data_IF_103369104078
#
_entry.id   IF_103369104078
#
_cell.length_a   1.000
_cell.length_b   1.000
_cell.length_c   1.000
_cell.angle_alpha   90.00
_cell.angle_beta   90.00
_cell.angle_gamma   90.00
#
_symmetry.space_group_name_H-M   'P 1'
#
loop_
_entity.id
_entity.type
_entity.pdbx_description
1 polymer ?
#
# COMPACT_ATOMS: atom_id res chain seq x y z
N UNK A 1 -18.12 18.08 4.74
CA UNK A 1 -18.57 16.87 3.88
C UNK A 1 -17.93 16.92 2.83
N UNK A 2 -16.97 16.16 2.30
CA UNK A 2 -15.86 16.05 1.37
C UNK A 2 -16.17 15.26 0.45
N UNK A 3 -17.28 15.51 -0.25
CA UNK A 3 -17.72 14.75 -1.57
C UNK A 3 -17.16 14.50 -2.82
N UNK A 4 -15.88 15.69 -2.76
CA UNK A 4 -15.22 15.14 -4.01
C UNK A 4 -14.03 13.70 -3.82
N UNK A 5 -13.22 13.96 -2.40
CA UNK A 5 -12.73 12.67 -1.99
C UNK A 5 -12.81 11.15 -2.18
N UNK A 6 -14.42 11.44 -1.91
CA UNK A 6 -15.35 9.71 -1.94
C UNK A 6 -15.62 9.78 -3.59
N UNK A 7 -15.78 10.67 -4.42
CA UNK A 7 -15.78 10.69 -5.94
C UNK A 7 -14.48 10.20 -6.30
N UNK A 8 -13.18 10.55 -5.88
CA UNK A 8 -12.15 10.60 -6.58
C UNK A 8 -11.56 8.83 -5.95
N UNK A 9 -11.77 8.16 -4.93
CA UNK A 9 -11.88 7.40 -4.13
C UNK A 9 -12.45 5.95 -5.11
N UNK A 10 -13.95 6.27 -4.80
CA UNK A 10 -14.50 5.41 -6.11
C UNK A 10 -14.23 5.34 -7.39
N UNK A 11 -13.85 6.30 -7.84
CA UNK A 11 -13.21 6.23 -9.43
C UNK A 11 -11.70 5.89 -9.77
N UNK A 12 -11.02 5.58 -8.17
CA UNK A 12 -10.21 4.96 -8.49
C UNK A 12 -10.33 3.00 -7.96
N UNK A 13 -11.29 3.18 -7.42
CA UNK A 13 -11.38 1.71 -7.23
C UNK A 13 -12.19 1.11 -8.69
N UNK A 14 -13.16 1.78 -8.82
CA UNK A 14 -13.83 1.03 -10.45
C UNK A 14 -12.65 1.03 -11.42
N UNK A 15 -11.83 2.06 -11.46
CA UNK A 15 -10.60 1.81 -12.99
C UNK A 15 -9.59 0.89 -12.28
N UNK A 16 -9.28 0.19 -10.91
CA UNK A 16 -8.64 -0.65 -10.69
C UNK A 16 -9.34 -1.80 -11.15
N UNK A 17 -10.54 -1.86 -10.94
CA UNK A 17 -11.41 -3.35 -10.85
C UNK A 17 -11.75 -3.72 -12.37
N UNK A 18 -11.72 -2.47 -13.07
CA UNK A 18 -12.18 -2.79 -14.62
C UNK A 18 -10.60 -2.96 -15.60
N UNK A 19 -10.09 -2.79 -14.90
CA UNK A 19 -8.35 -2.75 -16.01
C UNK A 19 -7.70 -4.19 -15.74
N UNK A 20 -7.71 -4.17 -13.79
CA UNK A 20 -6.71 -5.43 -13.32
C UNK A 20 -7.88 -6.68 -13.85
N UNK A 21 -8.04 -7.53 -14.15
CA UNK A 21 -8.72 -9.03 -14.64
C UNK A 21 -7.86 -10.08 -14.14
N UNK A 22 -8.82 -10.91 -13.32
CA UNK A 22 -8.23 -11.83 -12.68
C UNK A 22 -8.87 -13.47 -13.23
N UNK A 23 -8.41 -13.69 -14.28
CA UNK A 23 -8.50 -15.15 -15.23
C UNK A 23 -7.01 -16.13 -14.65
N UNK A 24 -7.02 -16.46 -13.81
CA UNK A 24 -6.89 -17.62 -13.42
C UNK A 24 -5.12 -18.18 -13.66
N UNK A 25 -4.24 -17.65 -12.56
CA UNK A 25 -3.17 -18.60 -12.36
C UNK A 25 -2.57 -17.35 -11.36
N UNK A 26 -2.33 -17.69 -10.00
CA UNK A 26 -1.94 -16.59 -8.68
C UNK A 26 -0.01 -16.52 -9.20
N UNK A 27 0.55 -16.37 -10.14
CA UNK A 27 2.15 -16.81 -10.15
C UNK A 27 2.41 -15.15 -11.48
N UNK A 28 1.17 -14.33 -11.99
CA UNK A 28 1.96 -13.92 -13.09
C UNK A 28 1.22 -12.36 -13.46
N UNK A 29 1.27 -11.69 -11.75
CA UNK A 29 0.74 -10.55 -11.66
C UNK A 29 1.86 -9.53 -11.70
N UNK A 30 2.88 -9.30 -12.50
CA UNK A 30 3.22 -8.22 -12.89
C UNK A 30 2.55 -7.08 -14.29
N UNK A 31 2.27 -5.97 -13.79
CA UNK A 31 1.69 -4.61 -14.89
C UNK A 31 2.91 -3.65 -14.76
N UNK A 32 3.56 -4.27 -16.25
CA UNK A 32 4.50 -3.16 -16.59
C UNK A 32 3.80 -1.86 -16.68
N UNK A 33 2.83 -1.99 -17.45
CA UNK A 33 2.31 -0.43 -17.44
C UNK A 33 0.31 -0.33 -16.70
N UNK A 34 0.90 0.40 -15.82
CA UNK A 34 -0.71 0.96 -14.93
C UNK A 34 -0.67 2.58 -14.90
N UNK A 35 -0.84 3.03 -16.28
CA UNK A 35 -0.65 4.20 -16.54
C UNK A 35 -2.63 4.31 -16.52
N UNK A 36 -3.61 3.77 -16.36
CA UNK A 36 -5.08 3.73 -15.94
C UNK A 36 -4.96 4.16 -14.73
N UNK A 37 -4.37 3.65 -13.78
CA UNK A 37 -4.50 4.51 -12.28
C UNK A 37 -4.07 5.77 -12.65
N UNK A 38 -3.15 6.35 -13.11
CA UNK A 38 -3.10 7.63 -13.35
C UNK A 38 -3.92 8.44 -13.96
N UNK A 39 -4.49 7.95 -14.95
CA UNK A 39 -5.88 8.62 -15.64
C UNK A 39 -6.97 8.74 -14.51
N UNK A 40 -7.15 7.78 -13.82
CA UNK A 40 -7.57 8.10 -12.10
C UNK A 40 -7.86 9.05 -11.15
N UNK A 41 -6.19 9.43 -11.44
CA UNK A 41 -5.63 10.17 -10.97
C UNK A 41 -5.02 11.47 -11.29
N UNK A 42 -5.92 12.13 -12.16
CA UNK A 42 -5.82 13.02 -12.99
C UNK A 42 -5.37 14.79 -12.57
N UNK A 43 -5.15 14.95 -11.22
CA UNK A 43 -4.18 16.01 -10.43
C UNK A 43 -2.60 15.61 -10.32
N UNK A 44 -1.91 14.26 -10.64
CA UNK A 44 -1.26 13.85 -10.84
C UNK A 44 -0.60 13.73 -11.68
N UNK A 45 0.83 14.43 -12.37
CA UNK A 45 1.51 14.58 -13.41
C UNK A 45 3.09 13.96 -13.29
N UNK A 46 3.13 12.55 -13.67
CA UNK A 46 4.50 12.01 -13.63
C UNK A 46 5.40 12.43 -14.37
N UNK A 47 6.61 12.55 -14.03
CA UNK A 47 8.01 13.23 -14.80
C UNK A 47 7.86 12.69 -15.89
N UNK A 48 8.20 13.24 -17.12
CA UNK A 48 8.11 13.06 -18.50
C UNK A 48 9.34 11.77 -18.54
N UNK A 49 8.57 10.77 -19.40
CA UNK A 49 9.31 9.46 -19.68
C UNK A 49 9.36 8.40 -18.77
N UNK A 50 8.65 8.70 -17.85
CA UNK A 50 8.17 7.73 -16.57
C UNK A 50 6.55 6.60 -16.58
N UNK A 51 6.27 6.06 -16.41
CA UNK A 51 4.89 5.48 -16.34
C UNK A 51 5.06 4.39 -14.93
N UNK A 52 3.55 4.73 -14.46
CA UNK A 52 3.41 3.43 -13.39
C UNK A 52 3.62 2.35 -13.70
N UNK A 53 4.06 1.20 -12.95
CA UNK A 53 3.88 -0.37 -13.19
C UNK A 53 3.63 -0.80 -11.72
N UNK A 54 3.49 -1.77 -11.64
CA UNK A 54 2.55 -2.94 -10.74
C UNK A 54 3.95 -3.91 -10.57
N UNK A 55 4.26 -4.36 -9.31
CA UNK A 55 4.44 -5.63 -9.29
C UNK A 55 4.36 -6.49 -7.80
N UNK A 56 4.05 -8.02 -7.62
CA UNK A 56 4.18 -8.43 -6.34
C UNK A 56 4.70 -8.76 -5.38
N UNK A 57 4.28 -8.37 -4.18
CA UNK A 57 5.24 -8.08 -2.72
C UNK A 57 4.99 -8.96 -2.05
N UNK A 58 5.75 -9.96 -1.84
CA UNK A 58 5.98 -11.06 -0.74
C UNK A 58 6.68 -10.76 0.67
N UNK A 59 5.75 -11.20 1.70
CA UNK A 59 6.23 -10.76 3.06
C UNK A 59 6.82 -12.03 3.40
N UNK A 60 8.32 -11.55 3.86
CA UNK A 60 9.15 -13.38 4.40
C UNK A 60 8.79 -13.32 5.36
N UNK A 61 8.36 -13.97 6.06
CA UNK A 61 8.40 -14.51 7.40
C UNK A 61 9.24 -16.02 7.22
N UNK A 62 10.26 -16.52 7.67
CA UNK A 62 11.37 -17.70 7.83
C UNK A 62 10.55 -18.96 6.86
N UNK A 63 11.32 -19.15 6.17
CA UNK A 63 10.96 -20.48 5.78
C UNK A 63 9.66 -20.37 4.60
N UNK A 64 10.18 -19.54 3.06
CA UNK A 64 9.08 -19.70 2.54
C UNK A 64 8.87 -21.23 1.70
N UNK A 65 7.75 -21.88 2.42
CA UNK A 65 7.24 -23.24 2.49
C UNK A 65 6.55 -22.81 0.99
N UNK A 66 7.00 -24.12 -0.01
CA UNK A 66 6.09 -23.58 -1.31
C UNK A 66 5.28 -23.11 -1.83
N UNK A 67 4.42 -22.08 -1.08
CA UNK A 67 2.90 -21.53 -1.44
C UNK A 67 3.62 -20.26 -1.36
N UNK A 68 3.51 -19.31 -2.85
CA UNK A 68 3.92 -18.26 -3.33
C UNK A 68 2.66 -17.31 -3.36
N UNK A 69 1.37 -18.11 -2.60
CA UNK A 69 0.54 -17.11 -2.58
C UNK A 69 0.10 -16.36 -1.60
N UNK A 70 1.11 -15.80 -0.66
CA UNK A 70 0.51 -14.77 0.47
C UNK A 70 1.63 -12.97 0.14
N UNK A 71 1.23 -12.45 -1.07
CA UNK A 71 1.37 -10.96 -1.64
C UNK A 71 0.41 -9.96 -1.58
N UNK A 72 1.02 -9.45 -1.81
CA UNK A 72 0.07 -7.74 -2.01
C UNK A 72 0.64 -6.98 -3.41
N UNK A 73 0.32 -6.42 -4.08
CA UNK A 73 0.82 -5.52 -5.23
C UNK A 73 1.20 -4.35 -4.72
N UNK A 74 2.22 -4.09 -4.98
CA UNK A 74 2.56 -2.72 -5.06
C UNK A 74 3.21 -1.98 -6.32
N UNK A 75 2.54 -0.23 -6.03
CA UNK A 75 3.29 0.52 -7.65
C UNK A 75 5.03 0.70 -7.20
N UNK A 76 5.47 1.06 -8.45
CA UNK A 76 6.73 1.41 -8.61
C UNK A 76 6.60 2.44 -9.98
N UNK A 77 7.96 3.08 -10.54
CA UNK A 77 8.14 4.05 -11.41
C UNK A 77 9.17 3.63 -12.18
N UNK A 78 8.89 3.30 -13.92
CA UNK A 78 10.39 3.10 -14.07
C UNK A 78 10.03 3.99 -16.01
N UNK A 79 11.40 4.14 -16.64
CA UNK A 79 11.17 4.53 -17.47
C UNK A 79 10.37 4.40 -18.64
N UNK A 80 9.34 4.54 -20.03
CA UNK A 80 8.50 4.08 -20.95
C UNK A 80 9.40 2.74 -21.87
N UNK A 81 10.33 3.35 -21.52
CA UNK A 81 11.43 2.57 -22.64
C UNK A 81 12.64 1.16 -21.89
N UNK A 82 12.01 1.05 -20.59
CA UNK A 82 13.05 0.24 -19.56
C UNK A 82 12.88 -0.87 -20.49
N UNK A 83 13.69 -1.83 -21.26
CA UNK A 83 14.01 -3.11 -21.00
C UNK A 83 14.81 -4.03 -20.36
N UNK A 84 15.77 -3.57 -19.30
CA UNK A 84 16.26 -4.48 -18.24
C UNK A 84 15.67 -5.20 -17.33
N UNK A 85 15.57 -6.41 -16.43
CA UNK A 85 14.90 -6.96 -15.83
C UNK A 85 16.11 -6.59 -14.45
N UNK A 86 14.93 -5.95 -13.04
CA UNK A 86 15.06 -6.39 -12.15
C UNK A 86 15.08 -7.57 -11.02
N UNK A 87 15.77 -8.60 -11.55
CA UNK A 87 15.69 -10.03 -11.35
C UNK A 87 16.20 -10.44 -9.54
N UNK A 88 15.54 -10.90 -8.84
CA UNK A 88 16.22 -11.30 -7.25
C UNK A 88 16.74 -12.62 -7.76
N UNK A 89 18.06 -12.99 -7.56
CA UNK A 89 18.60 -14.59 -7.16
C UNK A 89 18.44 -15.16 -6.33
N UNK A 90 18.15 -16.34 -6.28
CA UNK A 90 18.48 -17.43 -4.97
C UNK A 90 19.48 -17.96 -4.50
N UNK A 91 19.97 -17.54 -3.90
CA UNK A 91 20.89 -18.50 -3.18
C UNK A 91 20.42 -19.16 -2.02
N UNK A 92 20.37 -20.74 -2.48
CA UNK A 92 20.08 -21.68 -1.00
C UNK A 92 21.43 -22.06 -0.08
N UNK A 93 21.23 -21.83 0.95
CA UNK A 93 22.29 -22.54 1.55
C UNK A 93 21.97 -23.60 2.52
N UNK A 94 23.02 -24.71 2.05
CA UNK A 94 22.82 -26.32 2.77
C UNK A 94 23.26 -25.77 4.65
N UNK A 95 22.29 -26.40 5.43
CA UNK A 95 21.74 -26.79 6.36
C UNK A 95 23.53 -27.12 7.21
N UNK A 96 24.01 -26.83 8.56
CA UNK A 96 25.32 -27.55 8.94
C UNK A 96 24.98 -28.98 9.17
N UNK A 97 26.19 -29.86 9.04
CA UNK A 97 26.14 -31.42 9.30
C UNK A 97 25.47 -31.34 9.99
N UNK A 98 24.39 -32.65 9.99
CA UNK A 98 23.37 -33.06 11.54
C UNK A 98 24.16 -33.48 12.73
N UNK A 99 23.85 -33.14 13.69
CA UNK A 99 25.03 -33.31 14.72
C UNK A 99 23.95 -34.71 15.33
N UNK A 100 25.25 -35.45 16.48
CA UNK A 100 24.49 -36.69 17.20
C UNK A 100 23.08 -36.61 16.99
N UNK A 101 22.79 -36.07 18.05
CA UNK A 101 21.27 -35.87 18.41
C UNK A 101 20.35 -35.25 17.24
N UNK A 102 20.68 -34.55 16.58
CA UNK A 102 19.99 -34.94 15.50
C UNK A 102 19.63 -35.69 14.67
N UNK A 103 20.40 -36.17 14.42
CA UNK A 103 20.12 -37.80 13.45
C UNK A 103 19.28 -38.49 14.39
N UNK A 104 19.62 -38.81 15.99
CA UNK A 104 18.63 -39.28 16.68
C UNK A 104 17.57 -39.00 16.58
N UNK A 105 16.94 -37.59 16.42
CA UNK A 105 15.46 -37.19 16.06
C UNK A 105 15.63 -36.50 17.80
N UNK A 106 16.35 -36.40 18.12
CA UNK A 106 16.38 -35.75 19.42
C UNK A 106 16.25 -34.26 19.76
N UNK A 107 16.95 -33.20 18.78
CA UNK A 107 17.40 -31.89 18.48
C UNK A 107 16.58 -32.06 17.15
N UNK A 108 15.77 -30.35 16.95
CA UNK A 108 15.49 -29.96 15.22
C UNK A 108 16.42 -29.70 14.74
N UNK A 109 16.46 -30.20 13.37
CA UNK A 109 17.71 -30.10 12.40
C UNK A 109 17.25 -28.87 11.77
N UNK A 110 18.28 -27.72 11.64
CA UNK A 110 18.24 -25.87 10.49
C UNK A 110 17.69 -26.41 9.30
N UNK A 111 16.26 -26.03 8.98
CA UNK A 111 16.17 -26.42 7.46
C UNK A 111 17.36 -25.58 6.65
N UNK A 112 17.07 -25.75 5.32
CA UNK A 112 17.62 -24.90 4.45
C UNK A 112 17.17 -23.11 4.67
N UNK A 113 18.10 -22.60 4.39
CA UNK A 113 18.10 -21.42 4.53
C UNK A 113 17.97 -21.28 2.94
N UNK A 114 16.68 -20.48 2.40
CA UNK A 114 16.63 -19.58 1.08
C UNK A 114 16.76 -18.03 1.51
N UNK A 115 17.90 -17.58 0.61
CA UNK A 115 18.17 -16.22 0.56
C UNK A 115 18.18 -15.88 -0.69
N UNK A 116 17.37 -14.38 -1.05
CA UNK A 116 17.35 -13.57 -2.25
C UNK A 116 17.95 -12.62 -1.82
N UNK A 117 18.66 -12.35 -3.17
CA UNK A 117 19.77 -10.93 -3.50
C UNK A 117 19.63 -10.35 -4.81
N UNK A 118 20.24 -9.25 -5.10
CA UNK A 118 19.68 -8.73 -6.14
C UNK A 118 21.77 -8.43 -6.19
N UNK A 119 21.98 -8.38 -7.38
CA UNK A 119 23.80 -7.98 -7.82
C UNK A 119 23.45 -6.47 -8.27
N UNK A 120 22.47 -5.82 -8.42
CA UNK A 120 22.18 -4.39 -9.08
C UNK A 120 21.65 -3.85 -7.68
N UNK A 121 21.45 -2.60 -7.98
CA UNK A 121 20.42 -1.97 -7.10
C UNK A 121 19.37 -1.54 -8.31
N UNK A 122 18.09 -1.48 -7.44
CA UNK A 122 17.09 -0.99 -8.23
C UNK A 122 17.24 0.24 -8.99
N UNK A 123 16.86 0.35 -10.27
CA UNK A 123 16.83 1.70 -11.07
C UNK A 123 15.87 1.76 -12.36
N UNK A 124 15.16 3.36 -12.21
CA UNK A 124 14.10 3.25 -13.34
C UNK A 124 14.48 2.45 -15.11
N UNK A 125 15.73 2.16 -15.31
CA UNK A 125 15.71 1.83 -16.42
C UNK A 125 15.30 0.25 -16.56
N UNK A 126 14.70 -0.17 -15.03
CA UNK A 126 14.15 -2.13 -14.98
C UNK A 126 13.25 -1.82 -14.31
N UNK A 127 12.65 -2.86 -15.36
CA UNK A 127 11.06 -3.54 -14.74
C UNK A 127 11.16 -4.51 -13.87
N UNK A 128 10.50 -4.64 -13.60
CA UNK A 128 10.71 -5.77 -12.21
C UNK A 128 9.61 -7.18 -12.47
N UNK A 129 9.88 -7.87 -13.08
CA UNK A 129 9.07 -8.90 -13.80
C UNK A 129 8.13 -9.94 -13.21
N UNK A 130 8.65 -10.13 -11.57
CA UNK A 130 8.64 -10.94 -10.87
C UNK A 130 8.35 -11.32 -9.29
N UNK A 131 8.03 -11.47 -8.43
CA UNK A 131 8.00 -11.27 -7.03
C UNK A 131 9.30 -11.14 -5.99
N UNK A 132 9.04 -9.64 -5.35
CA UNK A 132 9.93 -9.25 -4.54
C UNK A 132 9.63 -9.29 -3.15
N UNK A 133 10.53 -9.87 -2.30
CA UNK A 133 10.50 -10.06 -1.15
C UNK A 133 10.62 -8.74 -0.16
N UNK A 134 10.41 -8.41 0.87
CA UNK A 134 10.65 -7.03 1.48
C UNK A 134 11.89 -6.52 1.87
N UNK A 135 13.07 -7.44 1.70
CA UNK A 135 14.55 -6.77 1.26
C UNK A 135 14.26 -6.43 0.30
N UNK A 136 14.43 -6.88 -0.27
CA UNK A 136 14.95 -5.91 -1.87
C UNK A 136 13.44 -4.72 -2.67
N UNK A 137 12.50 -5.08 -2.26
CA UNK A 137 11.15 -4.44 -2.04
C UNK A 137 11.68 -2.94 -1.49
N UNK A 138 11.76 -2.32 -0.38
CA UNK A 138 12.76 -1.57 0.29
C UNK A 138 13.69 -1.10 -0.49
N UNK A 139 14.07 -1.19 -1.70
CA UNK A 139 15.29 -0.57 -2.48
C UNK A 139 14.62 0.05 -3.78
N UNK A 140 13.33 -0.46 -3.93
CA UNK A 140 12.24 0.12 -4.88
C UNK A 140 11.69 1.53 -4.41
N UNK A 141 12.67 2.84 -5.08
CA UNK A 141 11.83 4.19 -4.44
C UNK A 141 9.95 4.61 -4.87
N UNK A 142 9.25 5.41 -4.02
CA UNK A 142 8.24 5.51 -3.60
C UNK A 142 7.75 6.58 -5.02
N UNK A 143 6.42 5.93 -5.89
CA UNK A 143 6.14 6.69 -6.71
C UNK A 143 5.98 8.03 -6.88
N UNK A 144 5.69 8.97 -5.04
CA UNK A 144 5.75 10.22 -5.06
C UNK A 144 7.16 10.49 -5.49
N UNK A 145 8.28 10.31 -5.66
CA UNK A 145 9.75 11.36 -5.78
C UNK A 145 9.43 11.57 -7.51
N UNK A 146 8.28 10.70 -8.51
CA UNK A 146 8.50 10.83 -9.63
C UNK A 146 7.38 12.27 -10.06
N UNK A 147 6.15 12.53 -9.54
CA UNK A 147 4.77 12.79 -9.23
C UNK A 147 4.82 14.92 -8.82
N UNK A 148 3.99 15.66 -9.96
CA UNK A 148 4.38 16.67 -9.72
C UNK A 148 3.23 17.07 -9.78
N UNK A 149 2.38 18.19 -8.64
CA UNK A 149 0.86 18.30 -8.20
C UNK A 149 0.96 20.00 -8.34
N UNK A 150 -0.33 20.39 -8.31
CA UNK A 150 -0.80 21.77 -7.92
C UNK A 150 -0.81 21.61 -6.64
N UNK A 151 -0.96 22.63 -5.73
CA UNK A 151 -1.08 22.99 -4.29
C UNK A 151 -2.72 22.45 -4.24
N UNK A 152 -3.30 22.31 -4.37
CA UNK A 152 -4.83 22.09 -3.96
C UNK A 152 -5.59 20.91 -3.40
N UNK A 153 -6.58 20.69 -2.78
CA UNK A 153 -7.04 19.64 -1.59
C UNK A 153 -7.18 18.54 -2.45
N UNK A 154 -7.53 18.63 -3.72
CA UNK A 154 -7.67 17.44 -4.75
C UNK A 154 -6.63 17.04 -5.22
N UNK A 155 -5.97 17.38 -5.81
CA UNK A 155 -4.59 16.66 -5.91
C UNK A 155 -3.64 15.96 -4.58
N UNK A 156 -3.91 16.53 -3.31
CA UNK A 156 -3.13 15.70 -2.41
C UNK A 156 -4.47 14.68 -1.66
N UNK A 157 -5.39 14.67 -1.99
CA UNK A 157 -5.94 13.60 -2.30
C UNK A 157 -5.72 12.31 -3.46
N UNK A 158 -5.73 12.80 -4.48
CA UNK A 158 -4.90 11.56 -5.34
C UNK A 158 -3.33 11.25 -4.52
N UNK A 159 -2.35 12.16 -4.29
CA UNK A 159 -1.41 11.79 -3.73
C UNK A 159 -1.52 11.10 -2.61
N UNK A 160 -2.11 11.13 -1.68
CA UNK A 160 -2.82 10.32 -0.29
C UNK A 160 -2.87 8.77 -0.91
N UNK A 161 -3.96 8.70 -1.86
CA UNK A 161 -4.66 7.57 -2.58
C UNK A 161 -3.18 6.47 -3.34
N UNK A 162 -2.22 7.43 -4.46
CA UNK A 162 -1.10 6.67 -4.95
C UNK A 162 0.16 6.27 -3.77
N UNK A 163 0.07 7.39 -2.76
CA UNK A 163 1.27 6.53 -1.51
C UNK A 163 0.60 5.32 -0.70
N UNK A 164 -0.57 5.38 -0.75
CA UNK A 164 -1.10 3.86 -0.14
C UNK A 164 -2.01 3.18 -0.67
N UNK A 165 -1.65 3.42 -2.63
CA UNK A 165 -2.31 2.33 -3.40
C UNK A 165 -2.00 0.96 -2.95
N UNK A 166 -0.85 0.70 -2.50
CA UNK A 166 -0.61 -0.98 -1.97
C UNK A 166 -2.43 -1.69 -1.31
N UNK A 167 -2.99 -0.65 -0.60
CA UNK A 167 -3.79 -0.72 0.39
C UNK A 167 -5.69 -1.45 -0.31
N UNK A 168 -5.25 -0.31 -1.72
CA UNK A 168 -6.36 -0.45 -2.52
C UNK A 168 -6.46 -1.30 -3.84
N UNK A 169 -5.37 -1.83 -4.07
CA UNK A 169 -4.88 -2.77 -4.85
C UNK A 169 -5.59 -4.26 -4.49
N UNK A 170 -5.32 -5.15 -5.56
CA UNK A 170 -5.08 -6.47 -5.55
C UNK A 170 -4.50 -6.96 -4.42
N UNK A 171 -4.82 -8.32 -3.72
CA UNK A 171 -4.24 -8.72 -2.45
C UNK A 171 -5.10 -10.49 -2.19
N UNK A 172 -3.78 -11.66 -1.70
CA UNK A 172 -4.04 -13.10 -1.73
C UNK A 172 -3.47 -13.21 -0.42
N UNK A 173 -4.53 -14.44 -0.56
CA UNK A 173 -4.33 -15.07 0.89
C UNK A 173 -4.26 -13.72 2.51
N UNK A 174 -3.43 -14.12 2.86
CA UNK A 174 -2.69 -13.62 3.91
C UNK A 174 -2.77 -11.91 3.94
N UNK A 175 -2.08 -11.51 2.42
CA UNK A 175 -2.19 -10.46 1.90
C UNK A 175 -3.37 -9.48 2.02
N UNK A 176 -4.59 -10.10 2.45
CA UNK A 176 -6.17 -9.37 2.43
C UNK A 176 -6.07 -8.62 3.84
N UNK A 177 -4.99 -8.99 4.77
CA UNK A 177 -5.18 -8.15 5.91
C UNK A 177 -4.45 -6.98 5.78
N UNK A 178 -3.96 -6.59 4.71
CA UNK A 178 -3.69 -4.86 4.49
C UNK A 178 -4.60 -4.31 3.84
N UNK A 179 -6.03 -4.87 3.19
CA UNK A 179 -6.69 -3.84 2.65
C UNK A 179 -7.14 -2.93 3.21
N UNK A 180 -7.86 -1.66 3.22
CA UNK A 180 -8.21 -0.55 3.80
C UNK A 180 -9.78 -0.34 2.85
N UNK A 181 -10.46 -0.55 3.92
CA UNK A 181 -12.11 0.42 3.42
C UNK A 181 -12.23 1.50 3.91
N UNK A 182 -11.81 3.00 3.29
CA UNK A 182 -11.81 3.98 3.68
C UNK A 182 -13.37 4.69 3.89
N UNK A 183 -13.60 5.46 4.80
CA UNK A 183 -14.42 5.98 5.32
C UNK A 183 -14.97 7.44 4.78
N UNK A 184 -15.47 7.65 3.47
CA UNK A 184 -15.46 8.88 3.08
C UNK A 184 -16.96 9.57 2.98
N UNK A 185 -17.52 8.85 3.26
CA UNK A 185 -19.62 9.19 3.17
C UNK A 185 -20.44 8.73 3.75
N UNK A 186 -21.02 9.54 4.55
CA UNK A 186 -22.39 8.76 5.56
C UNK A 186 -23.03 7.25 5.47
N UNK A 187 -23.04 6.97 3.93
CA UNK A 187 -23.39 5.67 3.12
C UNK A 187 -22.57 4.16 3.80
N UNK A 188 -21.00 4.89 3.78
CA UNK A 188 -20.44 4.17 4.02
C UNK A 188 -19.91 3.26 5.82
N UNK A 189 -20.96 4.29 6.38
CA UNK A 189 -21.59 3.75 8.11
C UNK A 189 -22.40 2.77 8.08
N UNK A 190 -23.02 2.94 7.18
CA UNK A 190 -23.95 1.50 6.62
C UNK A 190 -23.81 0.52 6.73
N UNK A 191 -22.69 0.58 6.03
CA UNK A 191 -22.31 -1.28 6.12
C UNK A 191 -21.32 -1.55 7.30
N UNK A 192 -20.93 -1.13 8.51
CA UNK A 192 -20.20 -1.09 9.36
C UNK A 192 -20.98 -1.84 10.41
N UNK A 193 -20.84 -2.86 11.28
CA UNK A 193 -21.36 -3.28 12.16
C UNK A 193 -21.82 -2.59 13.44
N UNK A 194 -22.77 -2.71 13.76
CA UNK A 194 -23.67 -1.80 14.70
C UNK A 194 -22.66 -2.08 15.94
N UNK A 195 -22.13 -2.14 16.61
CA UNK A 195 -20.95 -1.63 17.69
C UNK A 195 -20.38 -0.72 17.25
N UNK A 196 -19.65 -0.58 15.47
CA UNK A 196 -18.73 0.41 15.23
C UNK A 196 -20.24 2.27 15.07
N UNK A 197 -21.52 1.61 14.56
CA UNK A 197 -22.24 2.54 14.42
C UNK A 197 -22.58 2.99 15.45
N UNK A 198 -22.80 2.47 16.54
CA UNK A 198 -23.02 3.04 17.86
C UNK A 198 -21.84 4.15 18.53
N UNK A 199 -20.73 3.73 18.41
CA UNK A 199 -19.31 4.62 18.73
C UNK A 199 -19.62 6.00 17.99
N UNK A 200 -19.80 5.51 16.58
CA UNK A 200 -19.90 7.01 15.84
C UNK A 200 -20.72 7.97 15.66
N UNK A 201 -21.97 6.94 16.36
CA UNK A 201 -23.36 8.02 16.81
C UNK A 201 -23.01 8.59 18.01
N UNK A 202 -21.93 7.86 18.95
CA UNK A 202 -21.88 8.64 20.40
C UNK A 202 -20.78 9.79 19.93
N UNK A 203 -19.94 10.01 18.82
CA UNK A 203 -19.31 11.07 18.56
C UNK A 203 -19.84 12.02 17.39
N UNK A 204 -20.81 11.76 16.90
CA UNK A 204 -21.60 12.48 16.34
C UNK A 204 -22.14 13.62 17.25
N UNK A 205 -22.74 12.76 18.69
CA UNK A 205 -23.51 13.67 19.35
C UNK A 205 -22.45 14.72 20.41
N UNK A 206 -20.98 14.60 20.53
CA UNK A 206 -20.08 14.95 20.87
C UNK A 206 -19.74 15.93 20.07
N UNK A 207 -20.27 16.22 18.72
CA UNK A 207 -19.47 16.91 17.69
C UNK A 207 -18.36 16.87 17.31
N UNK A 208 -17.81 15.48 17.27
CA UNK A 208 -16.52 14.68 16.99
C UNK A 208 -16.48 13.92 15.92
N UNK A 209 -18.00 14.38 14.77
CA UNK A 209 -18.30 13.65 13.41
C UNK A 209 -16.77 13.79 12.41
N UNK A 210 -16.21 14.91 12.24
CA UNK A 210 -15.55 15.39 11.32
C UNK A 210 -13.81 14.45 11.60
N UNK A 211 -14.03 13.64 12.69
CA UNK A 211 -12.93 13.20 13.03
C UNK A 211 -12.61 12.08 12.88
N UNK A 212 -13.96 11.74 11.55
CA UNK A 212 -14.11 10.25 11.11
C UNK A 212 -14.34 10.82 9.28
N UNK A 213 -14.44 11.26 9.34
CA UNK A 213 -14.51 11.79 7.70
C UNK A 213 -13.25 12.49 7.30
N UNK A 214 -12.46 12.10 6.00
CA UNK A 214 -11.29 12.26 5.18
C UNK A 214 -11.33 13.80 5.72
N UNK A 215 -10.55 14.33 5.89
CA UNK A 215 -9.97 15.95 5.68
C UNK A 215 -8.28 16.33 5.48
N UNK A 216 -8.08 17.58 4.72
CA UNK A 216 -6.82 17.74 4.75
C UNK A 216 -6.45 19.13 5.41
N UNK A 217 -5.58 19.52 5.95
CA UNK A 217 -5.03 20.50 7.23
C UNK A 217 -3.63 20.92 6.10
N UNK A 218 -3.71 22.29 5.49
CA UNK A 218 -2.29 23.28 4.73
C UNK A 218 -1.66 23.80 5.95
N UNK A 219 -1.05 23.78 6.35
CA UNK A 219 0.08 24.78 7.23
C UNK A 219 1.56 24.88 6.26
N UNK A 220 2.19 25.80 6.16
CA UNK A 220 3.24 26.43 5.61
C UNK A 220 3.78 25.53 4.32
N UNK A 221 4.76 24.78 4.94
CA UNK A 221 5.27 23.48 3.99
C UNK A 221 4.74 22.14 4.55
N UNK A 222 3.53 22.18 5.14
CA UNK A 222 3.14 20.67 5.38
C UNK A 222 1.81 20.71 5.59
N UNK A 223 1.76 18.92 5.17
CA UNK A 223 0.15 19.11 5.16
C UNK A 223 -0.28 17.47 5.87
N UNK A 224 -1.28 17.71 6.20
CA UNK A 224 -1.97 16.92 7.24
C UNK A 224 -2.63 16.01 5.86
N UNK A 225 -3.17 15.07 5.94
CA UNK A 225 -4.16 13.80 5.45
C UNK A 225 -4.39 13.37 6.72
N UNK A 226 -5.77 13.16 7.33
CA UNK A 226 -6.57 12.54 8.35
C UNK A 226 -7.71 11.78 7.58
N UNK A 227 -7.82 10.93 7.67
CA UNK A 227 -9.05 9.77 7.22
C UNK A 227 -9.56 8.66 8.71
N UNK A 228 -10.40 8.18 8.08
CA UNK A 228 -10.82 6.93 8.79
C UNK A 228 -10.74 5.62 7.72
N UNK A 229 -10.74 4.23 8.15
CA UNK A 229 -11.03 3.04 7.94
C UNK A 229 -12.00 2.30 8.78
N UNK A 230 -12.36 0.80 8.27
CA UNK A 230 -12.83 -0.11 8.95
C UNK A 230 -12.03 -1.39 8.67
N UNK A 231 -11.10 -1.87 9.84
CA UNK A 231 -10.68 -3.40 9.51
C UNK A 231 -11.45 -4.46 9.96
N UNK A 232 -11.58 -5.26 9.65
CA UNK A 232 -12.25 -6.21 10.72
C UNK A 232 -11.45 -7.26 11.28
N UNK A 233 -9.40 -6.89 11.50
CA UNK A 233 -9.17 -7.38 12.39
C UNK A 233 -8.92 -6.45 13.98
N UNK A 234 -8.98 -5.08 13.47
CA UNK A 234 -8.34 -3.87 13.86
C UNK A 234 -9.38 -3.39 14.80
N UNK A 235 -10.66 -3.26 13.89
CA UNK A 235 -11.52 -2.10 14.37
C UNK A 235 -11.76 -1.09 13.45
N UNK A 236 -12.04 0.36 13.84
CA UNK A 236 -12.09 1.69 13.48
C UNK A 236 -10.84 2.49 13.64
N UNK A 237 -10.05 2.02 12.44
CA UNK A 237 -8.93 2.80 12.98
C UNK A 237 -8.89 4.32 12.55
N UNK A 238 -8.21 5.63 12.98
CA UNK A 238 -7.58 6.94 12.74
C UNK A 238 -6.52 6.79 11.88
N UNK A 239 -5.88 7.16 10.30
CA UNK A 239 -4.72 7.29 9.77
C UNK A 239 -4.42 8.48 9.29
N UNK A 240 -3.68 9.07 10.21
CA UNK A 240 -2.93 9.98 9.70
C UNK A 240 -1.64 9.98 8.96
N UNK A 241 -1.60 10.82 7.89
CA UNK A 241 -0.04 11.09 6.90
C UNK A 241 0.12 12.00 6.51
N UNK A 242 1.47 12.73 7.14
CA UNK A 242 1.88 14.13 7.00
C UNK A 242 2.92 14.38 5.52
N UNK A 243 2.70 15.00 5.01
CA UNK A 243 3.64 15.50 3.65
C UNK A 243 4.09 16.69 4.00
N UNK A 244 5.57 16.87 2.96
CA UNK A 244 6.04 17.86 3.17
C UNK A 244 6.05 18.87 1.58
N UNK A 245 5.52 19.83 0.96
CA UNK A 245 5.10 20.11 -0.20
C UNK A 245 6.68 21.11 -0.86
N UNK A 246 7.36 20.77 -1.44
CA UNK A 246 7.90 22.02 -2.41
C UNK A 246 7.69 22.43 -3.37
N UNK A 247 7.80 23.53 -3.96
CA UNK A 247 7.39 24.40 -4.60
C UNK A 247 8.68 24.38 -5.78
N UNK A 248 8.59 23.71 -7.19
CA UNK A 248 9.74 23.49 -8.32
C UNK A 248 9.38 25.16 -9.34
N UNK A 249 8.64 26.27 -9.09
CA UNK A 249 8.20 26.85 -10.26
C UNK A 249 6.79 26.32 -11.02
N UNK A 250 6.48 27.02 -11.99
CA UNK A 250 5.52 26.98 -12.27
C UNK A 250 4.07 26.64 -11.69
N UNK A 251 3.89 27.02 -10.59
CA UNK A 251 2.49 27.05 -9.73
C UNK A 251 2.53 25.40 -9.01
N UNK A 252 3.25 24.27 -9.89
CA UNK A 252 3.63 22.89 -8.92
C UNK A 252 4.70 22.74 -8.10
N UNK A 253 4.49 21.45 -7.22
CA UNK A 253 5.51 21.38 -6.23
C UNK A 253 5.50 19.49 -5.95
N UNK A 254 6.40 19.14 -5.82
CA UNK A 254 6.63 17.89 -5.19
C UNK A 254 6.11 17.56 -4.14
N UNK A 255 5.63 16.45 -3.61
CA UNK A 255 5.45 15.72 -2.36
C UNK A 255 5.66 14.56 -2.03
N UNK A 256 6.73 14.72 -0.56
CA UNK A 256 7.74 14.09 0.35
C UNK A 256 6.66 13.70 1.45
N UNK A 257 7.01 11.99 2.11
CA UNK A 257 6.78 11.88 3.46
C UNK A 257 7.25 12.14 4.32
N UNK A 258 6.87 12.81 5.08
CA UNK A 258 7.79 13.39 6.45
C UNK A 258 8.12 12.42 7.29
N UNK A 259 9.32 11.95 7.43
CA UNK A 259 10.37 12.17 8.58
C UNK A 259 9.12 11.39 10.09
N UNK A 260 9.04 11.96 10.70
CA UNK A 260 8.33 11.58 11.91
C UNK A 260 7.23 12.33 11.97
N UNK A 261 6.29 11.99 12.72
CA UNK A 261 5.31 11.15 12.44
C UNK A 261 5.14 10.50 11.25
N UNK A 262 5.61 9.80 10.77
CA UNK A 262 4.74 9.51 8.86
C UNK A 262 4.18 8.85 8.92
N UNK A 263 3.16 8.33 9.86
CA UNK A 263 2.01 7.52 9.53
C UNK A 263 1.48 7.10 10.95
N UNK A 264 0.19 7.44 11.25
CA UNK A 264 -0.32 7.37 13.05
C UNK A 264 -1.76 6.25 11.86
N UNK A 265 -1.07 5.12 12.59
CA UNK A 265 -2.73 4.24 12.77
C UNK A 265 -2.98 3.80 14.14
N UNK A 266 -3.97 5.09 14.85
CA UNK A 266 -4.63 5.09 15.85
C UNK A 266 -6.30 4.10 15.96
N UNK A 267 -6.44 3.10 17.07
CA UNK A 267 -7.52 2.49 17.13
C UNK A 267 -8.66 3.07 17.70
N UNK A 268 -9.46 3.95 17.22
CA UNK A 268 -10.27 4.47 17.91
C UNK A 268 -12.00 3.65 18.35
N UNK A 269 -11.80 2.16 17.78
CA UNK A 269 -12.94 1.62 18.56
C UNK A 269 -12.21 0.00 18.42
N UNK A 270 -11.22 -0.51 18.88
CA UNK A 270 -10.63 -2.49 18.66
C UNK A 270 -12.40 -2.97 18.55
N UNK A 271 -11.97 -4.00 17.64
CA UNK A 271 -12.99 -4.93 17.40
C UNK A 271 -13.16 -5.93 18.73
N UNK A 272 -14.53 -5.62 19.43
CA UNK A 272 -14.86 -6.43 19.86
C UNK A 272 -14.77 -7.96 19.89
N UNK A 273 -14.20 -9.01 20.55
CA UNK A 273 -13.52 -10.02 20.52
C UNK A 273 -15.49 -10.43 19.88
N UNK A 274 -14.88 -11.73 18.60
CA UNK A 274 -15.96 -12.51 18.26
C UNK A 274 -15.99 -13.40 19.28
N UNK A 275 -16.90 -13.44 20.21
CA UNK A 275 -17.08 -14.23 20.92
C UNK A 275 -17.30 -15.51 19.65
N UNK A 276 -16.71 -16.86 19.72
CA UNK A 276 -16.50 -17.45 18.37
C UNK A 276 -17.20 -18.72 19.62
N UNK A 277 -19.05 -18.30 18.99
CA UNK A 277 -19.31 -19.76 19.71
C UNK A 277 -19.74 -21.08 18.82
#
# INVERSE_FOLDING_TARGET
>A
MNTEFANIYENLKLTISQNIAFEGSEDDLCIEDASFIMNALSQLEIEQGYVLGLYPHGYSFGEIDSNYRNYYTMPYVHKENATKFFSPELKTTQPPKKTWLQRLHLAKCEPWKKEYYSLDEYSPDMLIPELLIDVLAKSVPSPLEYVRINREEEAIWEVFLLDKLKHFLPTFNHGNYIRRNLICAPSDIDRLPNYIKDYIAHCCRMHDVEKIFPKVEFSDDRILVTCCYFNQQKGLIMWETSYRWTEMGDGKGKVERLSVPHNIEDVLVPVKEIVRY
#
